data_IF_782103184005
#
_entry.id   IF_782103184005
#
_cell.length_a   1.000
_cell.length_b   1.000
_cell.length_c   1.000
_cell.angle_alpha   90.00
_cell.angle_beta   90.00
_cell.angle_gamma   90.00
#
_symmetry.space_group_name_H-M   'P 1'
#
loop_
_entity.id
_entity.type
_entity.pdbx_description
1 polymer ?
#
# COMPACT_ATOMS: atom_id res chain seq x y z
N UNK A 1 11.00 -21.51 -22.22
CA UNK A 1 10.94 -21.52 -20.88
C UNK A 1 11.42 -20.36 -20.20
N UNK A 2 10.13 -19.48 -19.50
CA UNK A 2 10.87 -18.43 -19.05
C UNK A 2 11.68 -18.22 -17.80
N UNK A 3 12.87 -17.98 -17.93
CA UNK A 3 13.99 -17.71 -16.60
C UNK A 3 12.67 -17.18 -15.02
N UNK A 4 13.07 -18.02 -14.50
CA UNK A 4 12.80 -17.66 -12.99
C UNK A 4 12.71 -16.19 -12.57
N UNK A 5 14.09 -15.23 -12.89
CA UNK A 5 13.91 -14.00 -12.26
C UNK A 5 13.15 -13.20 -13.27
N UNK A 6 12.84 -13.63 -14.82
CA UNK A 6 12.19 -12.97 -15.79
C UNK A 6 10.72 -12.88 -14.91
N UNK A 7 10.30 -14.53 -14.16
CA UNK A 7 8.87 -14.61 -13.56
C UNK A 7 9.08 -13.73 -12.50
N UNK A 8 9.58 -13.40 -11.67
CA UNK A 8 9.87 -12.39 -10.40
C UNK A 8 9.94 -11.34 -10.90
N UNK A 9 10.37 -10.66 -11.93
CA UNK A 9 10.46 -9.50 -12.35
C UNK A 9 8.61 -9.25 -12.96
N UNK A 10 8.13 -9.87 -14.11
CA UNK A 10 6.85 -10.20 -14.39
C UNK A 10 5.77 -9.98 -12.94
N UNK A 11 6.27 -10.48 -12.30
CA UNK A 11 5.21 -10.58 -10.87
C UNK A 11 5.29 -9.33 -9.90
N UNK A 12 6.14 -8.84 -10.13
CA UNK A 12 6.48 -6.89 -9.44
C UNK A 12 6.20 -6.05 -10.13
N UNK A 13 6.61 -5.98 -11.92
CA UNK A 13 6.01 -5.07 -12.46
C UNK A 13 4.35 -5.05 -12.47
N UNK A 14 3.58 -6.74 -12.22
CA UNK A 14 2.21 -6.34 -12.20
C UNK A 14 2.02 -5.93 -10.84
N UNK A 15 2.55 -6.00 -9.71
CA UNK A 15 1.81 -5.37 -8.57
C UNK A 15 1.90 -3.84 -8.94
N UNK A 16 2.82 -3.55 -9.56
CA UNK A 16 2.62 -2.02 -9.94
C UNK A 16 1.29 -1.33 -10.51
N UNK A 17 0.72 -1.98 -11.38
CA UNK A 17 -0.27 -2.07 -11.89
C UNK A 17 -2.16 -2.38 -10.95
N UNK A 18 -1.68 -3.02 -9.87
CA UNK A 18 -3.08 -2.96 -9.11
C UNK A 18 -3.25 -2.02 -8.57
N UNK A 19 -4.49 -1.34 -8.08
CA UNK A 19 -4.93 -0.38 -7.60
C UNK A 19 -5.15 -0.67 -6.37
N UNK A 20 -5.67 -1.91 -5.93
CA UNK A 20 -5.18 -2.13 -4.74
C UNK A 20 -4.61 -3.64 -4.10
N UNK A 21 -3.97 -3.33 -2.91
CA UNK A 21 -2.47 -4.31 -2.73
C UNK A 21 -3.08 -5.09 -1.27
N UNK A 22 -2.66 -6.63 -1.35
CA UNK A 22 -2.87 -7.07 -0.17
C UNK A 22 -1.44 -6.73 0.72
N UNK A 23 -1.51 -6.90 2.27
CA UNK A 23 -0.61 -6.46 3.00
C UNK A 23 1.03 -7.42 2.67
N UNK A 24 1.16 -8.08 1.99
CA UNK A 24 2.22 -8.96 1.62
C UNK A 24 2.93 -8.08 -0.13
N UNK A 25 1.51 -7.72 -0.74
CA UNK A 25 2.31 -6.85 -1.86
C UNK A 25 2.63 -5.57 -1.64
N UNK A 26 1.60 -4.85 -0.47
CA UNK A 26 2.00 -3.41 -0.44
C UNK A 26 3.52 -3.39 0.01
N UNK A 27 3.88 -4.48 0.59
CA UNK A 27 5.48 -4.09 1.72
C UNK A 27 6.33 -4.45 0.36
N UNK A 28 6.14 -5.51 -0.62
CA UNK A 28 7.02 -5.38 -1.86
C UNK A 28 6.83 -4.22 -2.67
N UNK A 29 5.82 -3.92 -2.66
CA UNK A 29 5.72 -2.91 -3.81
C UNK A 29 5.89 -1.01 -2.67
N UNK A 30 6.62 -0.61 -1.37
CA UNK A 30 6.98 0.29 -1.03
C UNK A 30 8.37 -0.10 -0.27
N UNK A 31 9.14 -1.74 -0.75
CA UNK A 31 10.28 -2.32 -0.34
C UNK A 31 10.37 -1.49 0.88
N UNK A 32 9.32 -1.42 1.90
CA UNK A 32 9.77 -1.73 3.64
C UNK A 32 9.54 -3.14 4.08
N UNK A 33 10.17 -2.91 5.40
CA UNK A 33 9.69 -3.92 6.78
C UNK A 33 8.61 -3.95 7.17
N UNK A 34 8.18 -4.44 7.73
CA UNK A 34 6.90 -4.74 8.19
C UNK A 34 6.48 -3.65 9.19
N UNK A 35 7.28 -3.77 10.31
CA UNK A 35 7.71 -2.66 11.16
C UNK A 35 7.80 -1.53 11.05
N UNK A 36 8.65 -1.39 9.62
CA UNK A 36 8.42 0.63 8.95
C UNK A 36 6.80 0.67 8.69
N UNK A 37 6.98 0.21 7.83
CA UNK A 37 5.08 0.09 7.01
C UNK A 37 4.20 0.34 7.80
N UNK A 38 4.52 -0.47 8.73
CA UNK A 38 3.09 0.08 10.18
C UNK A 38 3.14 1.24 10.58
N UNK A 39 4.43 1.44 11.23
CA UNK A 39 4.86 2.81 11.64
C UNK A 39 4.31 4.13 10.63
N UNK A 40 4.19 3.78 9.49
CA UNK A 40 4.56 4.90 8.37
C UNK A 40 3.06 5.07 7.82
N UNK A 41 2.36 4.07 7.86
CA UNK A 41 0.89 3.70 7.82
C UNK A 41 -0.01 4.32 8.55
N UNK A 42 0.11 4.19 10.31
CA UNK A 42 0.30 4.95 11.35
C UNK A 42 -0.02 6.68 11.17
N UNK A 43 1.84 7.12 10.70
CA UNK A 43 1.88 8.37 10.85
C UNK A 43 1.05 8.85 9.31
N UNK A 44 1.10 8.48 8.20
CA UNK A 44 0.48 9.03 7.17
C UNK A 44 -1.00 8.95 6.59
N UNK A 45 -1.27 8.09 7.73
CA UNK A 45 -2.75 7.70 8.01
C UNK A 45 -3.41 7.11 6.63
N UNK A 46 -2.71 6.33 6.36
CA UNK A 46 -2.94 4.96 5.28
C UNK A 46 -3.56 3.43 6.26
N UNK A 47 -4.65 3.41 5.94
CA UNK A 47 -5.42 2.48 6.22
C UNK A 47 -6.22 1.12 5.37
N UNK A 48 -6.07 -0.16 5.95
CA UNK A 48 -6.96 -1.17 5.22
C UNK A 48 -8.68 -0.93 4.67
N UNK A 49 -8.50 -1.24 3.76
CA UNK A 49 -10.29 -1.25 3.49
C UNK A 49 -10.49 -2.35 3.84
N UNK A 50 -12.22 -2.64 4.83
CA UNK A 50 -12.83 -3.79 5.23
C UNK A 50 -12.17 -5.21 4.63
N UNK A 51 -11.88 -5.18 3.38
CA UNK A 51 -11.46 -6.56 3.04
C UNK A 51 -10.19 -6.84 3.23
N UNK A 52 -9.23 -5.69 3.96
CA UNK A 52 -7.71 -6.07 4.01
C UNK A 52 -7.00 -5.79 3.28
N UNK A 53 -7.78 -5.15 2.01
CA UNK A 53 -6.27 -4.18 1.30
C UNK A 53 -5.96 -3.08 1.50
N UNK A 54 -4.84 -2.53 1.17
CA UNK A 54 -4.32 -0.92 0.97
C UNK A 54 -5.01 -0.49 -0.47
N UNK A 55 -5.18 0.70 -0.81
CA UNK A 55 -5.08 1.57 -1.83
C UNK A 55 -4.10 2.26 -2.48
N UNK A 56 -3.81 1.91 -3.50
CA UNK A 56 -2.26 2.19 -3.97
C UNK A 56 -1.47 3.41 -4.07
N UNK A 57 -2.71 4.33 -4.09
CA UNK A 57 -2.72 5.76 -4.17
C UNK A 57 -2.41 6.55 -2.89
N UNK A 58 -2.80 5.83 -2.12
CA UNK A 58 -2.61 6.24 -0.71
C UNK A 58 -1.07 5.35 -0.20
N UNK A 59 -0.97 4.44 -0.44
CA UNK A 59 1.17 4.01 -0.70
C UNK A 59 1.42 4.98 -0.90
N UNK A 60 1.45 5.47 -2.48
CA UNK A 60 2.22 6.03 -2.98
C UNK A 60 2.07 7.42 -2.87
N UNK A 61 0.95 8.25 -1.66
CA UNK A 61 1.39 9.62 -0.92
C UNK A 61 2.04 9.45 0.20
N UNK A 62 1.96 8.23 0.58
CA UNK A 62 2.95 8.05 1.74
C UNK A 62 4.22 7.94 1.35
N UNK A 63 4.92 7.25 0.20
CA UNK A 63 5.79 7.56 0.00
C UNK A 63 6.11 8.48 -0.58
N UNK A 64 5.36 9.54 -1.30
CA UNK A 64 6.03 11.21 -1.58
C UNK A 64 6.06 11.87 -0.56
N UNK A 65 5.53 11.87 0.75
CA UNK A 65 5.86 12.28 1.98
C UNK A 65 4.69 13.41 2.27
N UNK A 66 3.29 12.47 1.49
CA UNK A 66 1.90 13.20 1.55
C UNK A 66 0.82 12.98 2.81
N UNK A 67 0.31 13.77 3.13
CA UNK A 67 -0.70 12.66 4.35
C UNK A 67 -1.88 12.33 3.90
N UNK A 68 -1.95 10.99 4.28
CA UNK A 68 -3.46 10.70 3.10
C UNK A 68 -4.61 11.22 3.42
N UNK A 69 -4.99 12.41 3.52
CA UNK A 69 -6.51 13.00 4.11
C UNK A 69 -7.24 12.18 3.20
N UNK A 70 -8.21 11.24 4.45
CA UNK A 70 -9.72 10.44 4.16
C UNK A 70 -9.86 11.14 4.41
N UNK A 71 -11.00 11.65 3.00
CA UNK A 71 -12.18 12.32 2.95
C UNK A 71 -13.38 11.53 3.42
N UNK A 72 -12.93 10.61 4.69
CA UNK A 72 -13.95 9.99 5.42
C UNK A 72 -14.16 10.37 6.70
N UNK A 73 -15.50 11.70 6.22
CA UNK A 73 -16.42 12.11 7.06
C UNK A 73 -16.23 11.49 8.87
N UNK A 74 -15.22 12.69 9.33
CA UNK A 74 -15.68 12.62 11.25
C UNK A 74 -17.20 13.03 11.02
N UNK A 75 -17.73 11.54 11.99
CA UNK A 75 -18.84 11.08 12.15
C UNK A 75 -18.59 12.15 13.76
N UNK A 76 -18.70 13.45 13.65
CA UNK A 76 -19.41 13.94 14.95
C UNK A 76 -20.50 13.17 15.36
N UNK A 77 -20.68 12.05 16.37
CA UNK A 77 -22.05 12.08 17.40
C UNK A 77 -21.69 13.67 18.90
N UNK A 78 -22.75 14.16 18.54
CA UNK A 78 -22.86 14.68 19.52
C UNK A 78 -23.87 14.20 20.53
#
# INVERSE_FOLDING_TARGET
>A
MIKRDDLILMKAVAICFKPFLKPEEALIYCNLGRTQFAKNCEEYGVYKSNTGYYKKEDIDKMLSGELVTTSSIKLKVA
#
